data_IF_279469566640
#
_entry.id   IF_279469566640
#
_cell.length_a   1.000
_cell.length_b   1.000
_cell.length_c   1.000
_cell.angle_alpha   90.00
_cell.angle_beta   90.00
_cell.angle_gamma   90.00
#
_symmetry.space_group_name_H-M   'P 1'
#
loop_
_entity.id
_entity.type
_entity.pdbx_description
1 polymer ?
#
# COMPACT_ATOMS: atom_id res chain seq x y z
N UNK A 1 3.19 41.33 2.98
CA UNK A 1 1.58 40.96 2.86
C UNK A 1 0.68 40.07 3.38
N UNK A 2 0.80 38.65 3.28
CA UNK A 2 0.29 37.15 3.74
C UNK A 2 0.55 37.90 5.80
N UNK A 3 1.53 37.51 5.56
CA UNK A 3 1.95 37.14 6.97
C UNK A 3 2.06 38.61 7.97
N UNK A 4 1.70 39.90 7.10
CA UNK A 4 1.17 40.74 7.72
C UNK A 4 0.02 40.83 8.30
N UNK A 5 -0.87 40.24 7.49
CA UNK A 5 -2.27 39.85 7.68
C UNK A 5 -2.58 39.04 8.61
N UNK A 6 -1.26 37.65 8.58
CA UNK A 6 -1.77 36.85 9.59
C UNK A 6 -0.66 36.47 10.03
N UNK A 7 0.00 36.79 11.05
CA UNK A 7 1.19 36.43 11.65
C UNK A 7 1.83 35.13 12.19
N UNK A 8 0.05 34.79 12.78
CA UNK A 8 0.22 33.08 13.09
C UNK A 8 0.18 31.72 11.77
N UNK A 9 -0.17 32.51 10.45
CA UNK A 9 -0.25 31.86 9.11
C UNK A 9 0.89 30.59 9.16
N UNK A 10 1.85 30.50 9.93
CA UNK A 10 3.45 29.39 9.93
C UNK A 10 3.02 28.69 11.35
N UNK A 11 2.45 29.17 11.99
CA UNK A 11 2.30 28.44 13.83
C UNK A 11 1.76 26.93 13.91
N UNK A 12 0.88 26.32 13.01
CA UNK A 12 0.09 25.59 13.02
C UNK A 12 0.45 24.69 11.72
N UNK A 13 1.30 23.18 12.02
CA UNK A 13 0.89 22.14 10.70
C UNK A 13 -0.43 21.68 11.05
N UNK A 14 -1.05 20.89 9.84
CA UNK A 14 -0.24 20.75 8.53
C UNK A 14 -0.19 22.16 7.50
N UNK A 15 0.47 22.63 6.86
CA UNK A 15 0.60 23.62 5.69
C UNK A 15 -0.14 22.95 4.71
N UNK A 16 -0.66 21.98 4.89
CA UNK A 16 -1.39 21.97 3.44
C UNK A 16 -2.50 22.41 2.53
N UNK A 17 -3.10 23.78 3.87
CA UNK A 17 -3.56 24.41 2.95
C UNK A 17 -3.03 26.08 3.26
N UNK A 18 -1.82 26.30 3.21
CA UNK A 18 -1.35 27.37 3.07
C UNK A 18 -1.26 28.23 1.75
N UNK A 19 -1.42 27.40 0.38
CA UNK A 19 -1.49 28.04 -1.19
C UNK A 19 -2.98 28.67 -1.02
N UNK A 20 -4.27 28.21 -0.24
CA UNK A 20 -5.32 28.46 -0.20
C UNK A 20 -5.40 29.65 0.71
N UNK A 21 -5.11 29.51 1.97
CA UNK A 21 -4.74 31.16 3.25
C UNK A 21 -3.82 31.86 2.57
N UNK A 22 -2.88 32.07 1.36
CA UNK A 22 -1.79 32.78 0.77
C UNK A 22 -3.14 33.47 -0.57
N UNK A 23 -3.99 32.86 -0.62
CA UNK A 23 -4.76 33.24 -2.42
C UNK A 23 -4.15 32.65 -3.36
N UNK A 24 -3.36 31.93 -3.04
CA UNK A 24 -2.70 31.03 -4.26
C UNK A 24 -3.29 30.15 -4.85
N UNK A 25 -3.45 29.66 -6.22
CA UNK A 25 -4.06 28.66 -6.51
C UNK A 25 -2.74 28.33 -7.16
N UNK A 26 -2.33 27.28 -5.89
CA UNK A 26 -0.89 26.09 -6.40
C UNK A 26 -2.11 24.99 -6.09
N UNK A 27 -1.58 23.99 -6.81
CA UNK A 27 -1.87 22.79 -6.50
C UNK A 27 -1.80 21.97 -5.26
N UNK A 28 -2.42 22.19 -4.55
CA UNK A 28 -2.56 22.21 -2.93
C UNK A 28 -2.64 20.49 -2.76
N UNK A 29 -1.47 20.23 -1.95
CA UNK A 29 -0.81 18.63 -1.34
C UNK A 29 -2.59 17.78 -1.10
N UNK A 30 -3.46 18.72 -0.70
CA UNK A 30 -4.56 17.87 -1.00
C UNK A 30 -5.66 17.64 -2.14
N UNK A 31 -5.49 18.55 -2.80
CA UNK A 31 -5.94 18.52 -4.54
C UNK A 31 -5.61 17.56 -5.34
N UNK A 32 -3.63 17.41 -4.86
CA UNK A 32 -3.07 16.18 -5.64
C UNK A 32 -3.53 14.75 -5.37
N UNK A 33 -3.94 14.91 -4.26
CA UNK A 33 -4.15 14.04 -3.26
C UNK A 33 -5.42 13.60 -3.72
N UNK A 34 -6.48 14.38 -3.83
CA UNK A 34 -7.80 14.10 -4.25
C UNK A 34 -8.38 14.05 -6.15
N UNK A 35 -7.09 14.40 -6.72
CA UNK A 35 -7.50 14.12 -8.29
C UNK A 35 -6.74 12.91 -8.69
N UNK A 36 -6.07 12.14 -7.58
CA UNK A 36 -5.73 10.81 -8.18
C UNK A 36 -6.45 10.25 -9.01
N UNK A 37 -5.97 10.53 -10.67
CA UNK A 37 -6.83 9.54 -11.40
C UNK A 37 -6.37 7.44 -10.93
N UNK A 38 -6.86 7.13 -10.25
CA UNK A 38 -6.48 5.73 -9.47
C UNK A 38 -6.12 5.16 -10.71
N UNK A 39 -7.41 5.16 -11.37
CA UNK A 39 -8.11 4.46 -12.76
C UNK A 39 -7.37 4.23 -14.04
N UNK A 40 -6.10 5.29 -14.25
CA UNK A 40 -5.71 5.55 -15.57
C UNK A 40 -4.45 4.55 -15.40
N UNK A 41 -3.70 4.78 -14.15
CA UNK A 41 -2.40 4.02 -14.31
C UNK A 41 -3.06 2.17 -14.19
N UNK A 42 -3.83 1.67 -13.63
CA UNK A 42 -4.43 0.38 -13.43
C UNK A 42 -4.99 0.03 -14.91
N UNK A 43 -5.51 1.21 -15.66
CA UNK A 43 -5.68 0.88 -17.39
C UNK A 43 -4.57 0.70 -18.05
N UNK A 44 -3.56 1.61 -18.00
CA UNK A 44 -2.51 1.42 -18.37
C UNK A 44 -1.34 -0.62 -17.91
N UNK A 45 -1.60 -0.62 -16.89
CA UNK A 45 -1.29 -1.68 -16.14
C UNK A 45 -1.49 -2.76 -16.93
N UNK A 46 -2.72 -3.53 -17.41
CA UNK A 46 -3.67 -4.20 -18.22
C UNK A 46 -2.57 -4.40 -19.59
N UNK A 47 -2.21 -3.39 -20.07
CA UNK A 47 -1.49 -3.39 -21.42
C UNK A 47 0.34 -3.47 -21.25
N UNK A 48 0.55 -3.94 -19.74
CA UNK A 48 1.86 -3.87 -19.90
C UNK A 48 2.50 -5.25 -20.76
N UNK A 49 4.10 -5.37 -21.34
CA UNK A 49 4.60 -6.12 -21.54
C UNK A 49 5.84 -7.14 -21.11
N UNK A 50 5.93 -6.27 -19.91
CA UNK A 50 7.30 -6.79 -19.07
C UNK A 50 6.65 -7.34 -17.58
N UNK A 51 7.65 -8.01 -16.61
CA UNK A 51 7.56 -8.40 -15.90
C UNK A 51 7.35 -7.42 -14.69
N UNK A 52 6.88 -7.63 -13.75
CA UNK A 52 6.24 -6.95 -12.63
C UNK A 52 6.81 -7.35 -10.90
N UNK A 53 7.77 -6.65 -10.36
CA UNK A 53 7.96 -7.15 -8.96
C UNK A 53 7.08 -5.57 -8.05
N UNK A 54 5.87 -5.95 -7.57
CA UNK A 54 5.07 -4.60 -7.14
C UNK A 54 5.45 -5.04 -4.99
N UNK A 55 6.16 -4.08 -4.53
CA UNK A 55 6.43 -4.29 -3.03
C UNK A 55 5.60 -2.76 -2.51
N UNK A 56 5.15 -3.33 -1.38
CA UNK A 56 4.29 -2.03 -0.63
C UNK A 56 4.16 -3.04 0.91
N UNK A 57 3.50 -1.92 1.04
CA UNK A 57 3.18 -2.28 3.11
C UNK A 57 1.93 -1.77 3.44
N UNK A 58 1.24 -2.73 4.48
CA UNK A 58 -0.16 -2.75 4.79
C UNK A 58 -0.42 -1.57 4.99
N UNK A 59 0.19 -0.27 5.99
CA UNK A 59 0.30 0.71 6.14
C UNK A 59 0.81 1.92 5.56
N UNK A 60 1.19 1.54 4.17
CA UNK A 60 1.27 2.63 3.34
C UNK A 60 0.23 2.91 2.84
N UNK A 61 0.17 4.47 2.21
CA UNK A 61 -1.45 5.34 1.77
C UNK A 61 -1.47 4.45 0.29
N UNK A 62 -0.40 4.10 -0.06
CA UNK A 62 -0.59 3.20 -1.53
C UNK A 62 -0.79 2.03 -1.48
N UNK A 63 -1.07 1.49 -0.41
CA UNK A 63 -1.59 -0.33 -0.17
C UNK A 63 -2.17 -0.51 -1.50
N UNK A 64 -3.72 -0.17 -1.16
CA UNK A 64 -4.73 -0.45 -2.53
C UNK A 64 -4.33 -0.27 -3.80
N UNK A 65 -3.02 0.71 -4.45
CA UNK A 65 -3.04 0.98 -5.32
C UNK A 65 -1.90 0.02 -5.79
N UNK A 66 -0.89 -0.33 -5.13
CA UNK A 66 0.43 -1.78 -4.91
C UNK A 66 -1.03 -2.49 -5.67
N UNK A 67 -1.67 -3.25 -4.96
CA UNK A 67 -2.52 -4.31 -5.19
C UNK A 67 -2.94 -4.65 -6.31
N UNK A 68 -3.95 -3.37 -6.81
CA UNK A 68 -4.67 -2.73 -8.19
C UNK A 68 -3.76 -3.11 -9.04
N UNK A 69 -2.71 -2.44 -8.99
CA UNK A 69 -1.74 -2.27 -10.15
C UNK A 69 -1.16 -3.96 -10.22
N UNK A 70 -0.40 -4.27 -9.17
CA UNK A 70 0.03 -6.30 -9.18
C UNK A 70 -0.85 -6.59 -9.82
N UNK A 71 -2.84 -6.47 -10.16
CA UNK A 71 -3.65 -7.33 -10.01
C UNK A 71 -4.09 -7.19 -11.43
N UNK A 72 -3.96 -6.01 -11.78
CA UNK A 72 -4.10 -5.55 -13.57
C UNK A 72 -3.08 -5.94 -14.51
N UNK A 73 -2.00 -6.21 -13.93
CA UNK A 73 -0.46 -6.19 -14.93
C UNK A 73 -0.87 -7.16 -16.10
N UNK A 74 -0.74 -6.77 -17.00
CA UNK A 74 -1.03 -7.56 -18.09
C UNK A 74 0.44 -8.35 -18.88
N UNK A 75 1.66 -7.99 -18.04
CA UNK A 75 2.84 -8.89 -18.38
C UNK A 75 2.50 -9.94 -17.96
N UNK A 76 3.92 -10.53 -18.89
CA UNK A 76 4.45 -12.31 -18.28
C UNK A 76 3.95 -12.72 -17.06
N UNK A 77 4.51 -12.14 -16.01
CA UNK A 77 5.29 -12.56 -14.67
C UNK A 77 4.64 -11.05 -13.87
N UNK A 78 3.89 -11.33 -12.44
CA UNK A 78 3.59 -10.28 -11.57
C UNK A 78 3.88 -10.79 -10.20
N UNK A 79 4.48 -9.98 -9.75
CA UNK A 79 5.24 -10.51 -8.26
C UNK A 79 3.97 -9.32 -7.48
N UNK A 80 3.73 -10.01 -6.25
CA UNK A 80 3.61 -8.98 -4.45
C UNK A 80 4.20 -9.23 -3.72
N UNK A 81 4.73 -8.46 -3.16
CA UNK A 81 4.94 -8.64 -1.83
C UNK A 81 4.86 -7.17 -1.00
N UNK A 82 3.95 -7.54 0.10
CA UNK A 82 3.30 -6.49 0.95
C UNK A 82 3.19 -7.42 2.40
N UNK A 83 4.29 -6.24 2.95
CA UNK A 83 4.37 -6.58 4.54
C UNK A 83 3.63 -5.67 5.47
N UNK A 84 3.85 -5.70 6.84
CA UNK A 84 3.06 -4.69 7.58
C UNK A 84 4.59 -3.85 7.65
N UNK A 85 4.25 -2.72 6.99
CA UNK A 85 5.18 -1.83 6.83
C UNK A 85 4.53 -0.66 6.24
N UNK A 86 5.00 0.91 6.72
CA UNK A 86 4.62 2.36 5.67
C UNK A 86 5.28 2.09 5.17
N UNK A 87 5.55 3.75 4.81
CA UNK A 87 6.55 3.83 3.40
C UNK A 87 7.83 3.83 3.33
N UNK A 88 8.31 3.65 4.10
CA UNK A 88 10.27 3.37 4.65
C UNK A 88 10.33 1.65 4.23
N UNK A 89 8.67 1.57 4.56
CA UNK A 89 8.95 -0.44 3.90
C UNK A 89 9.98 -1.05 5.31
N UNK A 90 10.70 -1.88 4.97
CA UNK A 90 11.56 -2.48 6.15
C UNK A 90 12.25 -1.33 6.91
N UNK A 91 12.30 -0.43 6.30
CA UNK A 91 13.17 0.36 7.41
C UNK A 91 12.60 1.54 8.07
N UNK A 92 11.42 1.32 7.73
CA UNK A 92 10.36 2.18 9.22
C UNK A 92 9.65 1.33 9.15
N UNK A 93 9.67 0.02 9.90
CA UNK A 93 8.20 -1.27 10.24
C UNK A 93 6.97 -0.51 10.61
N UNK A 94 6.08 -1.13 10.60
CA UNK A 94 4.70 -0.36 11.08
C UNK A 94 4.42 -1.21 11.81
N UNK A 95 2.86 -1.10 12.78
CA UNK A 95 2.63 -1.67 13.57
C UNK A 95 2.29 -3.30 13.28
N UNK A 96 3.01 -4.08 14.28
CA UNK A 96 2.80 -5.68 13.60
C UNK A 96 3.89 -6.65 13.12
N UNK A 97 5.11 -5.74 12.69
CA UNK A 97 5.99 -6.03 12.07
C UNK A 97 7.54 -6.92 13.28
N UNK A 98 7.73 -7.78 12.91
CA UNK A 98 8.72 -8.45 13.55
C UNK A 98 9.90 -8.95 12.76
N UNK A 99 10.96 -9.64 13.48
CA UNK A 99 12.12 -10.44 12.70
C UNK A 99 11.68 -10.89 11.18
N UNK A 100 10.70 -11.61 11.49
CA UNK A 100 10.51 -12.23 10.26
C UNK A 100 9.77 -11.45 9.02
N UNK A 101 9.25 -10.73 9.18
CA UNK A 101 9.24 -9.02 8.05
C UNK A 101 9.92 -8.40 8.12
N UNK A 102 11.55 -8.91 8.09
CA UNK A 102 12.42 -7.72 7.48
C UNK A 102 13.00 -8.42 6.51
N UNK A 103 12.73 -8.88 5.19
CA UNK A 103 13.48 -9.70 4.09
C UNK A 103 14.52 -8.77 3.66
N UNK A 104 15.44 -9.32 3.21
CA UNK A 104 16.51 -8.54 2.74
C UNK A 104 16.27 -7.65 0.97
N UNK A 105 15.32 -6.53 1.32
CA UNK A 105 14.69 -6.41 0.10
C UNK A 105 15.87 -6.02 -1.49
N UNK A 106 16.88 -5.62 -0.65
CA UNK A 106 18.05 -5.17 -2.23
C UNK A 106 18.67 -6.78 -2.73
N UNK A 107 18.38 -7.74 -2.19
CA UNK A 107 18.62 -9.04 -2.14
C UNK A 107 17.50 -9.86 -3.38
N UNK A 108 16.58 -9.24 -2.93
CA UNK A 108 15.01 -9.76 -3.37
C UNK A 108 15.07 -9.18 -5.03
N UNK A 109 15.58 -7.73 -4.86
CA UNK A 109 15.24 -6.91 -6.16
C UNK A 109 16.17 -7.49 -7.16
N UNK A 110 17.64 -7.95 -6.65
CA UNK A 110 18.69 -7.75 -7.56
C UNK A 110 18.57 -9.56 -8.59
N UNK A 111 18.16 -10.77 -7.26
CA UNK A 111 17.64 -11.22 -7.80
C UNK A 111 16.48 -12.01 -8.61
N UNK A 112 15.02 -10.88 -8.33
CA UNK A 112 14.17 -10.83 -8.97
C UNK A 112 14.60 -10.29 -10.66
N UNK A 113 15.44 -9.23 -10.53
CA UNK A 113 16.07 -8.53 -11.66
C UNK A 113 17.15 -9.81 -12.55
N UNK A 114 17.64 -10.07 -12.11
CA UNK A 114 18.50 -11.33 -13.08
C UNK A 114 17.29 -12.51 -13.12
N UNK A 115 16.22 -12.67 -12.40
CA UNK A 115 15.43 -13.70 -12.73
C UNK A 115 14.54 -13.27 -14.41
N UNK A 116 14.12 -12.21 -14.03
CA UNK A 116 13.40 -11.28 -14.91
C UNK A 116 14.29 -11.50 -16.53
N UNK A 117 15.52 -10.86 -16.03
CA UNK A 117 16.44 -10.63 -17.54
C UNK A 117 16.70 -11.69 -18.10
N UNK A 118 16.42 -13.12 -17.51
CA UNK A 118 16.77 -14.53 -17.84
C UNK A 118 15.61 -15.33 -18.32
N UNK A 119 14.89 -15.08 -18.07
CA UNK A 119 13.23 -15.24 -18.62
C UNK A 119 13.00 -16.47 -17.79
N UNK A 120 13.73 -16.57 -16.29
CA UNK A 120 13.70 -17.42 -15.63
C UNK A 120 12.01 -17.18 -14.43
N UNK A 121 11.21 -16.19 -14.54
CA UNK A 121 9.93 -15.89 -13.97
C UNK A 121 8.75 -17.16 -14.11
N UNK A 122 8.27 -17.43 -13.28
CA UNK A 122 7.09 -18.24 -13.51
C UNK A 122 5.79 -17.65 -14.02
N UNK A 123 5.32 -17.92 -15.47
CA UNK A 123 4.32 -17.02 -15.32
C UNK A 123 3.05 -16.80 -14.61
N UNK A 124 2.52 -15.09 -14.65
CA UNK A 124 1.12 -15.17 -13.86
C UNK A 124 1.19 -14.42 -12.80
N UNK A 125 0.02 -14.58 -12.03
CA UNK A 125 0.19 -13.24 -10.75
C UNK A 125 0.25 -14.63 -9.65
N UNK A 126 1.54 -14.03 -8.42
CA UNK A 126 2.08 -14.47 -7.57
C UNK A 126 2.47 -13.65 -6.30
N UNK A 127 1.97 -13.69 -5.41
CA UNK A 127 2.65 -13.00 -4.11
C UNK A 127 3.30 -13.55 -2.45
N UNK A 128 2.91 -12.55 -1.66
CA UNK A 128 3.50 -12.77 -0.33
C UNK A 128 2.55 -11.59 0.17
N UNK A 129 1.81 -12.30 1.23
CA UNK A 129 1.39 -10.96 2.20
C UNK A 129 1.52 -11.32 3.55
N UNK A 130 2.59 -10.70 4.15
CA UNK A 130 2.51 -10.50 6.11
C UNK A 130 1.49 -10.71 6.45
N UNK A 131 1.01 -11.90 7.67
CA UNK A 131 0.32 -11.00 8.49
C UNK A 131 0.78 -10.41 10.06
N UNK A 132 0.44 -9.03 10.24
CA UNK A 132 1.02 -8.49 11.56
C UNK A 132 0.50 -9.08 12.26
N UNK A 133 1.79 -9.41 13.73
CA UNK A 133 1.91 -9.70 14.99
C UNK A 133 1.75 -11.26 14.81
N UNK A 134 2.23 -11.84 13.67
CA UNK A 134 2.32 -13.70 13.56
C UNK A 134 4.00 -13.53 12.57
N UNK A 135 4.34 -14.46 12.62
CA UNK A 135 6.11 -14.38 12.53
C UNK A 135 5.27 -15.14 10.97
N UNK A 136 4.22 -15.05 10.01
CA UNK A 136 4.20 -15.67 8.70
C UNK A 136 3.34 -14.93 7.50
N UNK A 137 3.85 -15.35 6.53
CA UNK A 137 4.07 -15.24 5.46
C UNK A 137 2.77 -15.91 4.53
N UNK A 138 1.48 -15.49 4.07
CA UNK A 138 0.61 -15.89 3.28
C UNK A 138 0.60 -15.88 1.78
N UNK A 139 0.07 -16.76 1.18
CA UNK A 139 0.52 -16.68 -0.43
C UNK A 139 -0.48 -15.35 -0.83
N UNK A 140 -0.31 -14.40 -1.41
CA UNK A 140 -1.24 -13.35 -2.27
C UNK A 140 -1.79 -14.85 -3.60
N UNK A 141 -3.60 -14.56 -2.96
CA UNK A 141 -4.34 -14.52 -4.09
C UNK A 141 -5.17 -13.93 -5.00
N UNK A 142 -5.16 -14.01 -6.21
CA UNK A 142 -5.71 -13.42 -7.06
C UNK A 142 -7.29 -13.55 -6.40
N UNK A 143 -8.05 -11.91 -6.40
CA UNK A 143 -9.23 -11.67 -5.54
C UNK A 143 -10.16 -12.49 -6.11
N UNK A 144 -10.53 -14.15 -5.45
CA UNK A 144 -10.98 -14.73 -5.83
C UNK A 144 -12.54 -14.34 -5.20
N UNK A 145 -13.93 -14.90 -5.18
CA UNK A 145 -15.31 -14.33 -4.34
C UNK A 145 -14.83 -14.23 -3.13
N UNK A 146 -15.83 -13.03 -2.06
CA UNK A 146 -15.63 -13.12 -1.28
C UNK A 146 -15.57 -14.43 -0.42
N UNK A 147 -14.55 -14.74 0.68
CA UNK A 147 -14.50 -15.66 1.36
C UNK A 147 -15.65 -15.50 2.57
N UNK A 148 -16.92 -16.41 1.63
CA UNK A 148 -18.10 -16.47 2.79
C UNK A 148 -17.67 -17.39 4.07
N UNK A 149 -17.12 -16.84 5.13
CA UNK A 149 -16.55 -17.19 6.43
C UNK A 149 -18.19 -17.34 7.15
N UNK A 150 -18.36 -18.17 7.53
CA UNK A 150 -19.44 -18.62 8.24
C UNK A 150 -18.81 -18.33 9.56
N UNK A 151 -18.84 -17.40 10.46
CA UNK A 151 -18.46 -17.00 11.54
C UNK A 151 -18.52 -18.05 12.76
N UNK A 152 -18.10 -18.29 13.57
CA UNK A 152 -18.80 -19.29 14.42
C UNK A 152 -17.86 -18.39 16.06
N UNK A 153 -18.68 -18.34 16.48
CA UNK A 153 -19.14 -17.91 17.76
C UNK A 153 -18.14 -18.50 18.66
N UNK A 154 -17.02 -17.95 19.44
CA UNK A 154 -15.92 -18.53 20.36
C UNK A 154 -16.64 -18.48 21.43
N UNK A 155 -17.12 -17.09 22.14
CA UNK A 155 -17.79 -16.67 23.58
C UNK A 155 -19.30 -16.65 23.71
N UNK A 156 -19.85 -16.97 22.88
CA UNK A 156 -21.35 -15.98 22.41
C UNK A 156 -21.81 -15.70 20.90
N UNK A 157 -23.39 -15.08 21.03
CA UNK A 157 -23.65 -14.61 19.68
C UNK A 157 -24.05 -13.22 19.65
N UNK A 158 -23.31 -12.59 21.07
CA UNK A 158 -24.06 -11.13 21.47
C UNK A 158 -22.79 -10.47 22.11
N UNK A 159 -22.05 -9.58 20.77
CA UNK A 159 -21.67 -8.81 21.15
C UNK A 159 -21.87 -7.66 21.38
N UNK A 160 -21.92 -6.77 22.12
CA UNK A 160 -22.50 -5.25 22.49
C UNK A 160 -21.04 -4.15 21.86
N UNK A 161 -20.74 -3.46 21.04
CA UNK A 161 -19.61 -2.71 21.24
C UNK A 161 -19.80 -1.45 22.00
N UNK A 162 -19.54 -1.47 23.11
CA UNK A 162 -19.82 0.09 23.86
C UNK A 162 -19.05 1.02 24.13
N UNK A 163 -18.89 1.92 23.45
CA UNK A 163 -18.25 2.98 23.12
C UNK A 163 -17.24 3.64 24.34
N UNK A 164 -18.16 3.69 25.39
CA UNK A 164 -17.91 4.05 27.19
C UNK A 164 -17.24 3.08 27.40
N UNK A 165 -16.94 1.99 27.30
CA UNK A 165 -16.60 0.44 27.60
C UNK A 165 -15.80 -0.38 26.36
N UNK A 166 -14.01 0.31 26.01
CA UNK A 166 -13.52 -0.29 24.82
C UNK A 166 -13.04 -1.59 25.66
#
# INVERSE_FOLDING_TARGET
>A
RALTADPGLLTHLPLTDLPRRLGRDLASWPALWRHRDRGRLVARAAHAVVPLLAVGGHHDHFTDDTVDLWHAWGGPSARLLLGPWGHGLTGAPGPGAGPAHRPALGELYVNWARRALTGRLTPGHHGALALGDADLWLPARSRTAPLTLRPRPVHGTVFTADPDRP
#
